data_IF_195118783536
#
_entry.id   IF_195118783536
#
_cell.length_a   1.000
_cell.length_b   1.000
_cell.length_c   1.000
_cell.angle_alpha   90.00
_cell.angle_beta   90.00
_cell.angle_gamma   90.00
#
_symmetry.space_group_name_H-M   'P 1'
#
loop_
_entity.id
_entity.type
_entity.pdbx_description
1 polymer ?
#
# COMPACT_ATOMS: atom_id res chain seq x y z
N UNK A 1 16.98 -1.14 -4.53
CA UNK A 1 16.17 -1.79 -5.38
C UNK A 1 15.60 -0.03 -5.59
N UNK A 2 15.14 0.21 -7.12
CA UNK A 2 14.44 1.35 -7.41
C UNK A 2 12.98 1.34 -6.98
N UNK A 3 12.96 2.12 -6.32
CA UNK A 3 11.24 2.26 -5.91
C UNK A 3 10.07 2.85 -6.87
N UNK A 4 8.93 1.83 -7.54
CA UNK A 4 8.33 2.84 -8.36
C UNK A 4 7.41 3.57 -7.67
N UNK A 5 7.05 4.99 -8.43
CA UNK A 5 6.37 5.83 -8.08
C UNK A 5 4.95 5.17 -8.66
N UNK A 6 4.21 4.88 -7.61
CA UNK A 6 2.78 5.01 -7.59
C UNK A 6 2.06 5.86 -8.63
N UNK A 7 2.43 7.30 -8.56
CA UNK A 7 1.59 7.99 -9.95
C UNK A 7 2.06 7.42 -10.97
N UNK A 8 2.95 6.98 -11.38
CA UNK A 8 3.22 6.73 -12.97
C UNK A 8 2.68 4.91 -13.10
N UNK A 9 2.00 4.31 -12.41
CA UNK A 9 1.14 3.27 -12.35
C UNK A 9 -0.33 3.23 -12.85
N UNK A 10 -0.54 4.42 -13.53
CA UNK A 10 -2.33 4.34 -13.91
C UNK A 10 -2.96 4.39 -12.48
N UNK A 11 -4.13 5.02 -12.58
CA UNK A 11 -4.97 4.72 -11.62
C UNK A 11 -5.69 3.04 -11.27
N UNK A 12 -5.97 1.82 -12.48
CA UNK A 12 -6.09 0.95 -12.29
C UNK A 12 -4.31 -0.41 -11.36
N UNK A 13 -3.68 0.69 -11.92
CA UNK A 13 -2.40 -0.15 -11.26
C UNK A 13 -2.48 0.46 -9.61
N UNK A 14 -2.55 1.51 -9.27
CA UNK A 14 -2.45 2.01 -8.33
C UNK A 14 -3.57 1.12 -7.52
N UNK A 15 -4.91 1.31 -7.75
CA UNK A 15 -5.54 0.59 -6.94
C UNK A 15 -5.57 -0.82 -6.86
N UNK A 16 -4.93 -1.34 -7.71
CA UNK A 16 -4.90 -3.14 -7.24
C UNK A 16 -3.54 -3.09 -6.48
N UNK A 17 -2.57 -2.09 -6.55
CA UNK A 17 -1.52 -2.56 -5.35
C UNK A 17 -2.31 -1.86 -3.96
N UNK A 18 -2.69 -0.81 -3.82
CA UNK A 18 -3.76 -0.76 -2.46
C UNK A 18 -4.49 -1.20 -2.21
N UNK A 19 -4.89 -2.79 -3.02
CA UNK A 19 -5.99 -3.42 -2.32
C UNK A 19 -5.12 -4.31 -1.80
N UNK A 20 -3.97 -4.92 -2.52
CA UNK A 20 -3.12 -5.74 -2.27
C UNK A 20 -2.01 -5.28 -0.72
N UNK A 21 -2.02 -4.64 -0.48
CA UNK A 21 -1.16 -3.86 0.58
C UNK A 21 -2.32 -3.58 1.79
N UNK A 22 -3.45 -3.24 1.69
CA UNK A 22 -4.61 -3.61 2.69
C UNK A 22 -4.58 -4.94 2.99
N UNK A 23 -4.96 -6.30 2.10
CA UNK A 23 -5.35 -6.65 2.41
C UNK A 23 -4.06 -7.84 3.28
N UNK A 24 -2.96 -7.49 2.57
CA UNK A 24 -1.38 -8.42 3.76
C UNK A 24 -1.63 -7.24 4.62
N UNK A 25 -1.75 -6.30 5.10
CA UNK A 25 -1.60 -6.18 6.76
C UNK A 25 -2.70 -6.30 7.11
N UNK A 26 -3.80 -6.42 6.99
CA UNK A 26 -5.59 -7.86 7.81
C UNK A 26 -4.42 -8.98 7.68
N UNK A 27 -3.81 -9.51 6.76
CA UNK A 27 -3.54 -11.20 7.28
C UNK A 27 -2.28 -11.50 7.96
N UNK A 28 -1.25 -10.47 7.93
CA UNK A 28 0.34 -10.51 8.47
C UNK A 28 0.51 -9.54 9.56
N UNK A 29 -0.14 -8.32 10.09
CA UNK A 29 -0.26 -7.40 10.84
C UNK A 29 1.65 -6.55 10.44
N UNK A 30 1.71 -6.88 8.99
CA UNK A 30 3.45 -6.22 9.00
C UNK A 30 3.03 -4.56 8.48
N UNK A 31 4.60 -4.37 9.15
CA UNK A 31 4.90 -2.71 9.35
C UNK A 31 4.66 -2.01 7.67
N UNK A 32 4.00 -0.91 7.69
CA UNK A 32 4.23 -0.36 6.43
C UNK A 32 5.49 -0.51 5.90
N UNK A 33 6.79 0.08 6.59
CA UNK A 33 7.61 -0.06 5.98
C UNK A 33 8.18 -1.72 5.25
N UNK A 34 7.50 -2.48 5.83
CA UNK A 34 7.42 -3.92 5.13
C UNK A 34 7.17 -4.27 3.52
N UNK A 35 5.55 -3.65 4.46
CA UNK A 35 4.50 -3.65 2.50
C UNK A 35 5.09 -2.99 1.43
N UNK A 36 5.76 -1.67 1.99
CA UNK A 36 6.59 -1.09 1.09
C UNK A 36 7.49 -1.65 -0.13
N UNK A 37 7.97 -2.31 0.68
CA UNK A 37 9.30 -3.32 -0.20
C UNK A 37 8.83 -4.39 -0.69
N UNK A 38 7.54 -4.95 -0.07
CA UNK A 38 6.70 -5.74 -1.29
C UNK A 38 5.75 -5.51 -2.02
N UNK A 39 5.15 -4.24 -2.02
CA UNK A 39 4.57 -3.26 -2.92
C UNK A 39 5.10 -2.66 -4.19
N UNK A 40 6.95 -2.68 -3.93
CA UNK A 40 7.84 -1.84 -4.17
C UNK A 40 7.72 -0.03 -4.58
N UNK A 41 6.82 0.14 -3.26
CA UNK A 41 6.04 1.35 -3.87
C UNK A 41 6.84 2.32 -2.44
N UNK A 42 7.07 3.99 -2.56
CA UNK A 42 7.03 4.66 -1.39
C UNK A 42 6.48 4.39 0.04
N UNK A 43 6.76 4.55 1.82
CA UNK A 43 6.56 3.97 2.35
C UNK A 43 5.08 5.06 2.85
N UNK A 44 5.49 6.13 2.42
CA UNK A 44 4.48 7.46 2.80
C UNK A 44 3.00 6.93 2.26
N UNK A 45 3.19 6.39 0.16
CA UNK A 45 2.17 5.86 -0.12
C UNK A 45 1.49 4.69 0.48
N UNK A 46 2.31 3.77 1.66
CA UNK A 46 1.72 2.29 1.87
C UNK A 46 0.63 3.12 3.06
N UNK A 47 1.77 4.19 4.17
CA UNK A 47 0.79 4.71 5.01
C UNK A 47 -0.51 5.45 5.08
N UNK A 48 -0.53 6.34 3.98
CA UNK A 48 -1.17 6.83 3.48
C UNK A 48 -2.74 6.34 3.04
N UNK A 49 -2.44 4.76 2.07
CA UNK A 49 -3.30 4.13 2.05
C UNK A 49 -3.82 3.43 3.15
N UNK A 50 -2.91 2.84 4.16
CA UNK A 50 -3.57 2.29 5.65
C UNK A 50 -3.99 2.94 6.55
N UNK A 51 -3.95 4.61 6.30
CA UNK A 51 -4.56 5.34 6.95
C UNK A 51 -5.95 5.57 6.56
N UNK A 52 -6.08 6.13 5.27
CA UNK A 52 -7.25 5.67 4.78
C UNK A 52 -8.75 4.76 4.57
N UNK A 53 -7.82 3.28 4.86
CA UNK A 53 -8.40 2.14 4.89
C UNK A 53 -9.28 2.23 6.39
N UNK A 54 -8.18 2.53 7.17
CA UNK A 54 -8.53 2.84 8.66
C UNK A 54 -9.92 3.56 8.69
N UNK A 55 -9.57 4.71 8.69
CA UNK A 55 -10.76 5.57 7.85
C UNK A 55 -12.11 4.58 7.85
N UNK A 56 -11.85 4.03 6.90
CA UNK A 56 -12.75 3.69 6.05
C UNK A 56 -13.51 2.52 7.20
N UNK A 57 -13.34 1.85 7.85
CA UNK A 57 -13.04 0.54 8.64
C UNK A 57 -12.56 -0.60 7.56
N UNK A 58 -12.10 -0.58 6.93
CA UNK A 58 -11.20 -1.45 6.17
C UNK A 58 -10.01 -2.40 6.09
N UNK A 59 -9.51 -1.44 7.51
CA UNK A 59 -7.90 -1.78 7.60
C UNK A 59 -7.53 -2.08 9.31
#
# INVERSE_FOLDING_TARGET
>A
MEKVDARKLGSEGRDTLRKMVIRLRQQSGMKAIELSRVAGVHVRTVESWLRKARAAGTG
#
